data_IF_317840898668
#
_entry.id   IF_317840898668
#
_cell.length_a   1.000
_cell.length_b   1.000
_cell.length_c   1.000
_cell.angle_alpha   90.00
_cell.angle_beta   90.00
_cell.angle_gamma   90.00
#
_symmetry.space_group_name_H-M   'P 1'
#
loop_
_entity.id
_entity.type
_entity.pdbx_description
1 polymer ?
#
# COMPACT_ATOMS: atom_id res chain seq x y z
N UNK A 1 15.70 4.49 -15.99
CA UNK A 1 15.08 5.40 -15.00
C UNK A 1 15.45 5.20 -13.81
N UNK A 2 16.22 5.33 -12.35
CA UNK A 2 17.21 5.72 -11.51
C UNK A 2 15.82 5.81 -10.73
N UNK A 3 15.00 5.02 -9.13
CA UNK A 3 13.99 5.54 -8.74
C UNK A 3 13.94 6.93 -8.37
N UNK A 4 14.72 7.41 -7.31
CA UNK A 4 14.92 8.81 -6.81
C UNK A 4 14.47 9.93 -7.59
N UNK A 5 14.72 9.77 -9.48
CA UNK A 5 14.75 10.83 -10.68
C UNK A 5 13.37 9.90 -11.53
N UNK A 6 12.66 8.67 -10.85
CA UNK A 6 11.44 9.04 -11.48
C UNK A 6 10.25 9.46 -10.13
N UNK A 7 10.38 9.62 -9.39
CA UNK A 7 9.16 10.19 -8.16
C UNK A 7 9.48 11.70 -8.23
N UNK A 8 10.81 12.38 -8.72
CA UNK A 8 10.56 14.02 -8.79
C UNK A 8 9.87 14.21 -9.97
N UNK A 9 9.89 12.81 -10.69
CA UNK A 9 9.40 13.61 -12.35
C UNK A 9 7.73 13.67 -11.99
N UNK A 10 7.41 12.57 -11.53
CA UNK A 10 6.05 12.29 -10.83
C UNK A 10 5.38 13.82 -10.18
N UNK A 11 6.38 13.84 -9.30
CA UNK A 11 5.68 15.01 -8.12
C UNK A 11 5.81 16.40 -9.19
N UNK A 12 7.10 16.62 -10.04
CA UNK A 12 6.88 17.68 -10.44
C UNK A 12 6.53 18.20 -12.01
N UNK A 13 6.49 16.85 -12.75
CA UNK A 13 5.56 16.92 -14.23
C UNK A 13 5.26 15.74 -14.28
N UNK A 14 3.76 15.37 -13.62
CA UNK A 14 2.91 14.17 -13.35
C UNK A 14 2.46 14.04 -14.92
N UNK A 15 3.20 12.55 -15.12
CA UNK A 15 2.61 12.12 -16.71
C UNK A 15 1.34 11.70 -16.66
N UNK A 16 0.67 12.12 -17.82
CA UNK A 16 -0.71 11.53 -18.26
C UNK A 16 -1.16 10.31 -17.42
N UNK A 17 -0.29 9.29 -17.76
CA UNK A 17 -0.19 7.69 -17.34
C UNK A 17 1.12 7.45 -16.36
N UNK A 18 0.91 6.98 -15.22
CA UNK A 18 2.24 6.19 -14.39
C UNK A 18 2.01 5.16 -13.74
N UNK A 19 2.59 4.40 -12.77
CA UNK A 19 2.56 3.04 -12.54
C UNK A 19 2.92 3.42 -11.00
N UNK A 20 1.74 3.67 -9.87
CA UNK A 20 1.67 3.66 -8.49
C UNK A 20 1.44 2.02 -7.68
N UNK A 21 1.86 1.36 -7.29
CA UNK A 21 1.93 0.41 -5.59
C UNK A 21 1.88 1.30 -4.63
N UNK A 22 0.62 1.50 -3.71
CA UNK A 22 0.63 1.15 -2.48
C UNK A 22 0.63 -0.24 -1.75
N UNK A 23 1.19 0.03 -0.37
CA UNK A 23 1.41 -0.79 0.76
C UNK A 23 0.73 -0.16 2.04
N UNK A 24 -0.11 -0.46 2.60
CA UNK A 24 -0.51 -0.08 3.77
C UNK A 24 -0.27 0.50 4.81
N UNK A 25 -0.21 1.52 5.54
CA UNK A 25 1.17 2.06 6.38
C UNK A 25 0.36 1.46 7.94
N UNK A 26 -0.68 1.03 7.83
CA UNK A 26 -1.75 0.33 8.92
C UNK A 26 -2.73 -0.46 8.48
N UNK A 27 -3.55 -1.27 9.08
CA UNK A 27 -4.17 -2.48 8.55
C UNK A 27 -5.37 -1.64 8.56
N UNK A 28 -6.02 -0.46 8.05
CA UNK A 28 -7.27 0.03 7.92
C UNK A 28 -7.67 0.69 6.50
N UNK A 29 -8.96 0.63 5.92
CA UNK A 29 -8.97 1.02 4.52
C UNK A 29 -8.69 2.40 4.27
N UNK A 30 -8.51 3.49 5.46
CA UNK A 30 -8.38 5.14 5.45
C UNK A 30 -7.04 4.89 5.35
N UNK A 31 -5.93 3.79 5.21
CA UNK A 31 -4.71 3.99 4.39
C UNK A 31 -4.59 3.75 3.08
N UNK A 32 -5.77 3.05 2.64
CA UNK A 32 -5.82 3.45 0.95
C UNK A 32 -6.54 4.64 0.10
N UNK A 33 -7.73 4.77 1.18
CA UNK A 33 -8.97 5.90 0.60
C UNK A 33 -8.77 7.34 0.98
N UNK A 34 -7.56 7.52 2.19
CA UNK A 34 -7.51 9.09 2.07
C UNK A 34 -6.32 9.45 2.24
N UNK A 35 -5.01 8.26 3.03
CA UNK A 35 -4.02 8.25 3.46
C UNK A 35 -3.15 8.32 2.23
N UNK A 36 -3.24 7.21 1.11
CA UNK A 36 -2.76 7.27 0.15
C UNK A 36 -2.25 8.21 -0.89
N UNK A 37 -0.76 8.20 -1.12
CA UNK A 37 -0.05 9.31 -2.21
C UNK A 37 -1.04 9.37 -3.54
N UNK A 38 -1.72 8.69 -3.83
CA UNK A 38 -2.45 8.61 -5.08
C UNK A 38 -3.17 10.03 -5.21
N UNK A 39 -3.77 10.51 -3.48
CA UNK A 39 -4.88 11.16 -4.08
C UNK A 39 -4.39 12.81 -4.37
N UNK A 40 -2.83 12.83 -3.89
CA UNK A 40 -2.18 14.24 -4.23
C UNK A 40 -1.30 14.06 -5.34
N UNK A 41 -1.07 13.12 -6.05
CA UNK A 41 -0.69 12.92 -7.49
C UNK A 41 -1.35 13.22 -8.45
N UNK A 42 -3.05 12.79 -8.53
CA UNK A 42 -4.08 12.15 -9.35
C UNK A 42 -4.46 14.06 -9.48
N UNK A 43 -3.85 14.55 -8.81
CA UNK A 43 -5.05 15.86 -8.73
C UNK A 43 -6.36 15.99 -8.68
N UNK A 44 -6.76 14.92 -8.67
CA UNK A 44 -8.57 14.33 -8.59
C UNK A 44 -9.12 14.72 -7.34
N UNK A 45 -10.39 15.70 -7.27
CA UNK A 45 -11.22 16.19 -6.16
C UNK A 45 -12.37 15.61 -6.22
N UNK A 46 -13.01 15.48 -5.27
CA UNK A 46 -14.48 15.10 -5.18
C UNK A 46 -14.77 15.42 -3.92
N UNK A 47 -15.94 16.67 -3.60
CA UNK A 47 -16.50 16.62 -2.23
C UNK A 47 -16.94 15.59 -1.39
N UNK A 48 -17.53 14.75 -1.87
CA UNK A 48 -18.69 13.93 -1.41
C UNK A 48 -18.07 12.73 -1.13
N UNK A 49 -16.79 12.56 -2.38
CA UNK A 49 -15.51 11.26 -1.82
C UNK A 49 -14.88 12.07 -0.13
N UNK A 50 -14.26 13.07 -0.41
CA UNK A 50 -14.04 13.94 1.00
C UNK A 50 -14.74 13.45 2.10
N UNK A 51 -15.93 14.14 1.88
CA UNK A 51 -17.04 14.57 3.47
C UNK A 51 -16.96 12.36 3.49
N UNK A 52 -17.04 11.55 2.61
CA UNK A 52 -17.03 10.06 2.81
C UNK A 52 -15.82 9.79 4.12
N UNK A 53 -14.63 9.93 3.45
CA UNK A 53 -13.56 9.68 3.67
C UNK A 53 -13.30 10.30 5.17
N UNK A 54 -13.48 11.40 5.61
CA UNK A 54 -13.00 12.49 6.65
C UNK A 54 -14.17 12.42 7.31
N UNK A 55 -15.56 11.66 7.08
CA UNK A 55 -16.18 11.32 8.21
C UNK A 55 -16.11 10.43 8.47
N UNK A 56 -15.74 9.25 7.50
CA UNK A 56 -15.72 7.64 8.44
C UNK A 56 -14.24 7.91 9.20
N UNK A 57 -13.14 8.69 9.11
CA UNK A 57 -11.93 8.71 9.80
C UNK A 57 -12.52 9.22 11.94
N UNK A 58 -13.52 9.75 11.88
CA UNK A 58 -14.14 10.21 13.03
C UNK A 58 -15.21 9.32 13.86
N UNK A 59 -15.76 7.84 13.23
CA UNK A 59 -16.40 7.49 13.75
C UNK A 59 -15.88 6.28 14.45
N UNK A 60 -16.11 6.17 15.69
CA UNK A 60 -15.90 5.13 16.03
C UNK A 60 -16.70 3.83 15.69
N UNK A 61 -18.12 3.48 15.29
CA UNK A 61 -18.90 2.77 15.33
C UNK A 61 -18.49 2.06 13.84
N UNK A 62 -17.94 0.70 14.03
CA UNK A 62 -17.39 0.37 12.95
C UNK A 62 -18.39 -0.18 11.81
N UNK A 63 -19.59 -0.51 11.97
CA UNK A 63 -20.44 -0.67 10.98
C UNK A 63 -20.54 0.64 9.69
N UNK A 64 -21.15 1.72 10.65
CA UNK A 64 -21.07 3.05 10.30
C UNK A 64 -19.65 3.72 9.26
N UNK A 65 -19.22 3.49 9.68
CA UNK A 65 -17.56 3.62 9.33
C UNK A 65 -17.61 2.81 8.17
N UNK A 66 -17.44 1.38 8.13
CA UNK A 66 -17.07 0.79 6.46
C UNK A 66 -18.51 1.15 5.39
N UNK A 67 -19.72 1.62 6.02
CA UNK A 67 -21.01 1.94 5.12
C UNK A 67 -20.14 3.35 4.47
N UNK A 68 -19.58 3.87 5.25
CA UNK A 68 -19.08 5.50 4.95
C UNK A 68 -17.51 5.24 3.54
N UNK A 69 -16.64 4.28 3.83
CA UNK A 69 -15.94 3.70 3.01
C UNK A 69 -16.31 2.69 1.74
N UNK A 70 -17.47 2.34 1.49
CA UNK A 70 -18.18 1.42 0.72
C UNK A 70 -18.25 2.41 -0.05
N UNK A 71 -19.07 3.79 0.54
CA UNK A 71 -20.12 4.96 -0.31
C UNK A 71 -18.28 5.49 -1.11
N UNK A 72 -17.10 5.94 -0.59
CA UNK A 72 -16.37 6.30 -0.68
C UNK A 72 -15.09 5.96 -2.24
N UNK A 73 -15.18 4.48 -1.72
CA UNK A 73 -14.65 3.06 -2.86
C UNK A 73 -15.64 3.07 -4.06
N UNK A 74 -17.14 3.08 -3.86
CA UNK A 74 -18.06 3.09 -5.24
C UNK A 74 -17.67 4.77 -6.25
N UNK A 75 -17.50 5.57 -5.08
CA UNK A 75 -17.18 6.91 -6.32
C UNK A 75 -15.78 6.62 -7.04
N UNK A 76 -14.93 6.10 -6.51
CA UNK A 76 -13.33 5.61 -6.68
C UNK A 76 -13.53 5.29 -7.81
N UNK A 77 -14.17 3.94 -7.83
CA UNK A 77 -14.34 3.16 -8.92
C UNK A 77 -15.35 3.63 -10.17
N UNK A 78 -16.24 4.34 -10.09
CA UNK A 78 -16.97 5.37 -11.00
C UNK A 78 -16.46 6.61 -11.61
N UNK A 79 -15.64 7.03 -11.13
CA UNK A 79 -14.82 8.08 -11.22
C UNK A 79 -13.58 8.03 -12.04
N UNK A 80 -12.99 6.75 -11.94
CA UNK A 80 -11.87 6.20 -12.52
C UNK A 80 -10.42 7.22 -12.30
N UNK A 81 -10.32 7.86 -11.08
CA UNK A 81 -9.06 8.59 -11.21
C UNK A 81 -7.81 7.81 -10.75
N UNK A 82 -8.09 6.63 -10.46
CA UNK A 82 -6.93 5.54 -10.76
C UNK A 82 -7.39 4.16 -10.97
N UNK A 83 -6.52 3.36 -12.10
CA UNK A 83 -7.01 1.97 -12.33
C UNK A 83 -6.80 0.93 -11.33
N UNK A 84 -7.46 -0.07 -10.38
CA UNK A 84 -6.43 -0.93 -9.97
C UNK A 84 -6.50 -1.96 -11.03
N UNK A 85 -5.65 -2.51 -11.35
CA UNK A 85 -4.94 -3.53 -11.63
C UNK A 85 -4.82 -4.71 -11.01
N UNK A 86 -4.24 -4.95 -9.87
CA UNK A 86 -4.00 -6.03 -9.43
C UNK A 86 -3.94 -6.35 -7.60
N UNK A 87 -4.20 -6.72 -6.77
CA UNK A 87 -3.88 -7.05 -5.74
C UNK A 87 -2.44 -7.83 -5.49
N UNK A 88 -1.62 -7.36 -5.02
CA UNK A 88 -0.45 -7.74 -5.31
C UNK A 88 0.01 -8.78 -4.23
N UNK A 89 0.98 -10.48 -3.90
CA UNK A 89 1.57 -10.67 -3.40
C UNK A 89 3.09 -10.53 -3.01
N UNK A 90 3.82 -10.83 -2.18
CA UNK A 90 5.23 -10.99 -1.93
C UNK A 90 5.04 -12.71 -1.62
N UNK A 91 6.52 -12.81 -2.53
CA UNK A 91 7.02 -14.21 -2.64
C UNK A 91 8.41 -13.93 -2.26
N UNK A 92 8.95 -14.54 -0.94
CA UNK A 92 10.47 -14.78 -0.54
C UNK A 92 10.89 -16.04 -1.05
N UNK A 93 11.72 -15.65 -1.06
CA UNK A 93 12.79 -17.40 -1.22
C UNK A 93 13.93 -16.72 0.09
N UNK A 94 13.72 -18.16 1.07
CA UNK A 94 14.19 -17.96 2.19
C UNK A 94 14.76 -19.26 2.59
N UNK A 95 16.48 -19.10 2.88
CA UNK A 95 16.94 -20.34 3.14
C UNK A 95 16.14 -20.96 3.86
N UNK A 96 16.48 -22.48 4.18
CA UNK A 96 16.15 -23.31 4.82
C UNK A 96 16.60 -23.28 6.75
N UNK A 97 18.08 -22.46 6.59
CA UNK A 97 18.66 -22.45 7.85
C UNK A 97 18.42 -21.19 8.50
N UNK A 98 17.25 -20.29 7.67
CA UNK A 98 17.11 -18.71 8.19
C UNK A 98 15.55 -19.11 9.19
N UNK A 99 15.27 -19.04 10.28
CA UNK A 99 14.28 -18.85 11.24
C UNK A 99 13.94 -17.85 11.86
N UNK A 100 12.67 -17.67 11.96
CA UNK A 100 11.86 -16.30 12.83
C UNK A 100 11.89 -15.09 11.88
N UNK A 101 11.93 -15.32 11.04
CA UNK A 101 11.38 -14.54 9.60
C UNK A 101 10.45 -14.00 9.71
N UNK A 102 9.93 -12.82 10.38
CA UNK A 102 8.64 -12.53 9.99
C UNK A 102 7.86 -12.02 9.21
N UNK A 103 7.00 -12.69 9.07
CA UNK A 103 5.68 -13.17 8.67
C UNK A 103 4.92 -11.75 7.91
N UNK A 104 5.11 -10.69 8.74
CA UNK A 104 4.17 -9.51 9.00
C UNK A 104 3.83 -9.12 7.78
N UNK A 105 2.21 -8.39 7.65
CA UNK A 105 1.68 -8.24 6.63
C UNK A 105 2.02 -6.48 6.13
N UNK A 106 2.12 -5.89 6.88
CA UNK A 106 2.93 -4.62 6.86
C UNK A 106 4.57 -4.57 6.38
N UNK A 107 4.82 -5.88 6.51
CA UNK A 107 6.22 -5.66 5.23
C UNK A 107 7.23 -5.29 5.67
N UNK A 108 7.23 -4.79 7.43
CA UNK A 108 8.43 -4.12 7.91
C UNK A 108 9.67 -5.41 8.42
N UNK A 109 10.78 -5.85 7.75
CA UNK A 109 11.54 -6.91 7.69
C UNK A 109 12.87 -6.37 8.91
N UNK A 110 11.80 -6.86 10.13
CA UNK A 110 12.55 -6.96 11.30
C UNK A 110 13.86 -8.15 11.70
N UNK A 111 14.79 -8.00 11.23
CA UNK A 111 16.02 -8.02 11.09
C UNK A 111 17.05 -8.34 12.35
N UNK A 112 16.37 -8.02 13.15
CA UNK A 112 16.95 -8.31 15.27
C UNK A 112 16.09 -9.80 15.69
N UNK A 113 14.91 -9.96 14.74
CA UNK A 113 13.95 -11.35 15.34
C UNK A 113 14.50 -12.23 14.48
N UNK A 114 15.57 -12.20 13.51
CA UNK A 114 15.98 -13.27 12.57
C UNK A 114 16.97 -14.01 12.88
N UNK A 115 17.09 -15.32 12.57
CA UNK A 115 18.21 -16.29 13.32
C UNK A 115 18.59 -16.68 12.63
N UNK A 116 19.75 -17.05 12.00
CA UNK A 116 20.45 -18.00 11.77
C UNK A 116 20.95 -19.08 12.07
N UNK A 117 20.86 -19.96 12.13
CA UNK A 117 20.39 -21.74 12.39
C UNK A 117 22.02 -22.40 11.76
N UNK A 118 22.76 -23.40 12.33
CA UNK A 118 23.95 -24.00 12.17
C UNK A 118 23.70 -24.59 10.69
N UNK A 119 24.40 -24.30 9.77
CA UNK A 119 24.11 -25.08 8.56
C UNK A 119 25.96 -25.76 7.76
N UNK A 120 25.48 -26.55 6.80
CA UNK A 120 26.59 -26.10 6.05
C UNK A 120 26.22 -26.05 4.48
N UNK A 121 27.54 -25.16 4.10
CA UNK A 121 27.20 -25.08 2.72
C UNK A 121 27.72 -26.09 2.04
N UNK A 122 26.64 -26.72 1.23
CA UNK A 122 26.99 -27.36 0.30
C UNK A 122 27.35 -26.40 -0.85
N UNK A 123 28.74 -26.18 -0.63
CA UNK A 123 29.30 -25.62 -2.02
C UNK A 123 29.95 -26.79 -3.01
N UNK A 124 29.12 -27.37 -3.84
CA UNK A 124 29.31 -27.72 -4.84
C UNK A 124 29.82 -26.82 -6.30
N UNK A 125 31.28 -26.91 -6.20
CA UNK A 125 31.75 -26.08 -7.31
C UNK A 125 31.69 -26.79 -8.58
#
# INVERSE_FOLDING_TARGET
>A
MEWDKFGDRVLRRTPHLWLLRWLADYPDLDSFLRASIWRVISAWENRVYDEMVEGARRLEDQRERMKMYQRADSILMEEAPILLLYYGRFHLLVKPWVSRYPSYSAKQWFWKDVVIEPHQLDLEL
#
